data_IF_413507787961
#
_entry.id   IF_413507787961
#
_cell.length_a   1.000
_cell.length_b   1.000
_cell.length_c   1.000
_cell.angle_alpha   90.00
_cell.angle_beta   90.00
_cell.angle_gamma   90.00
#
_symmetry.space_group_name_H-M   'P 1'
#
loop_
_entity.id
_entity.type
_entity.pdbx_description
1 polymer ?
#
# COMPACT_ATOMS: atom_id res chain seq x y z
N UNK A 1 -35.17 12.84 15.64
CA UNK A 1 -33.82 12.52 15.96
C UNK A 1 -33.20 12.23 14.50
N UNK A 2 -32.65 12.34 14.03
CA UNK A 2 -31.94 11.45 13.19
C UNK A 2 -31.17 10.55 13.81
N UNK A 3 -30.93 8.91 13.40
CA UNK A 3 -30.50 8.39 14.06
C UNK A 3 -29.34 8.08 12.37
N UNK A 4 -27.96 8.59 12.47
CA UNK A 4 -27.33 8.34 11.69
C UNK A 4 -26.67 6.81 12.14
N UNK A 5 -26.65 6.01 11.08
CA UNK A 5 -26.27 4.78 10.77
C UNK A 5 -25.00 4.58 11.51
N UNK A 6 -24.95 3.96 12.82
CA UNK A 6 -23.14 3.36 12.66
C UNK A 6 -22.39 2.85 11.66
N UNK A 7 -20.96 4.14 11.85
CA UNK A 7 -20.05 3.54 10.68
C UNK A 7 -19.14 2.54 11.47
N UNK A 8 -19.31 1.15 10.75
CA UNK A 8 -18.41 0.00 11.27
C UNK A 8 -17.12 -0.51 10.60
N UNK A 9 -16.10 -0.46 11.02
CA UNK A 9 -14.92 -0.93 10.35
C UNK A 9 -14.85 -2.24 9.19
N UNK A 10 -16.09 -3.28 10.09
CA UNK A 10 -16.69 -4.77 9.67
C UNK A 10 -17.31 -4.31 8.27
N UNK A 11 -17.40 -3.15 7.83
CA UNK A 11 -18.80 -3.12 7.04
C UNK A 11 -17.93 -2.35 5.78
N UNK A 12 -16.71 -1.89 5.83
CA UNK A 12 -15.94 -1.26 4.42
C UNK A 12 -15.05 -2.12 4.12
N UNK A 13 -14.21 -1.84 3.03
CA UNK A 13 -13.35 -2.10 1.84
C UNK A 13 -12.22 -3.13 2.98
N UNK A 14 -11.83 -3.64 2.22
CA UNK A 14 -10.65 -4.34 3.25
C UNK A 14 -9.22 -3.32 3.03
N UNK A 15 -8.64 -3.68 4.44
CA UNK A 15 -7.24 -2.45 4.34
C UNK A 15 -6.39 -3.49 3.45
N UNK A 16 -5.74 -3.42 2.73
CA UNK A 16 -4.95 -4.31 1.70
C UNK A 16 -3.01 -3.85 2.92
N UNK A 17 -2.91 -3.05 3.44
CA UNK A 17 -1.69 -3.04 3.87
C UNK A 17 -2.57 -2.20 5.44
N UNK A 18 -3.35 -2.92 6.58
CA UNK A 18 -3.36 -2.55 7.74
C UNK A 18 -2.60 -1.71 9.01
N UNK A 19 -1.19 -1.58 8.55
CA UNK A 19 -0.33 -0.87 9.14
C UNK A 19 -0.56 0.52 8.93
N UNK A 20 -0.51 0.63 8.21
CA UNK A 20 -1.12 2.50 7.76
C UNK A 20 -2.69 3.01 8.49
N UNK A 21 -3.14 1.84 8.45
CA UNK A 21 -5.13 2.36 8.81
C UNK A 21 -5.46 2.98 7.48
N UNK A 22 -6.73 3.23 8.36
CA UNK A 22 -8.10 4.04 7.09
C UNK A 22 -7.58 4.86 6.59
N UNK A 23 -7.15 6.37 7.44
CA UNK A 23 -6.43 7.50 7.03
C UNK A 23 -5.66 7.11 5.73
N UNK A 24 -4.76 7.03 5.46
CA UNK A 24 -3.31 6.65 4.62
C UNK A 24 -4.77 5.76 3.19
N UNK A 25 -5.38 5.05 3.56
CA UNK A 25 -5.87 4.08 2.35
C UNK A 25 -7.35 5.23 1.76
N UNK A 26 -7.66 5.99 2.53
CA UNK A 26 -8.75 7.67 1.95
C UNK A 26 -7.70 8.57 1.18
N UNK A 27 -6.68 8.35 1.81
CA UNK A 27 -5.68 9.60 1.35
C UNK A 27 -5.34 9.15 -0.14
N UNK A 28 -5.01 7.97 -0.51
CA UNK A 28 -4.90 7.03 -1.90
C UNK A 28 -6.22 7.11 -2.92
N UNK A 29 -7.19 6.71 -2.38
CA UNK A 29 -8.35 6.81 -2.70
C UNK A 29 -8.59 8.51 -3.33
N UNK A 30 -8.66 9.28 -2.40
CA UNK A 30 -8.54 10.94 -3.26
C UNK A 30 -7.26 11.02 -4.11
N UNK A 31 -6.00 10.67 -4.27
CA UNK A 31 -5.61 10.89 -5.04
C UNK A 31 -5.51 10.33 -6.64
N UNK A 32 -6.55 9.24 -5.83
CA UNK A 32 -7.05 8.23 -7.34
C UNK A 32 -8.22 9.05 -8.14
N UNK A 33 -8.53 9.86 -7.66
CA UNK A 33 -9.73 10.95 -8.08
C UNK A 33 -9.11 12.26 -8.60
N UNK A 34 -7.73 12.55 -8.35
CA UNK A 34 -7.20 14.00 -9.33
C UNK A 34 -6.92 14.04 -10.46
N UNK A 35 -7.54 14.48 -11.45
CA UNK A 35 -7.66 14.41 -13.02
C UNK A 35 -5.51 14.90 -13.39
N UNK A 36 -5.78 15.97 -12.74
CA UNK A 36 -4.27 16.50 -12.90
C UNK A 36 -3.14 15.61 -12.57
N UNK A 37 -2.00 15.30 -13.74
CA UNK A 37 -1.22 14.37 -13.50
C UNK A 37 -0.03 15.13 -12.21
N UNK A 38 0.19 16.29 -12.32
CA UNK A 38 1.37 17.11 -11.52
C UNK A 38 1.03 17.32 -9.93
N UNK A 39 -0.53 17.74 -9.86
CA UNK A 39 -0.81 17.25 -8.78
C UNK A 39 -1.15 16.26 -8.15
N UNK A 40 -0.99 15.34 -8.95
CA UNK A 40 -1.47 13.69 -8.52
C UNK A 40 -0.47 13.04 -7.83
N UNK A 41 1.28 13.80 -8.54
CA UNK A 41 2.26 13.46 -8.29
C UNK A 41 2.55 13.91 -6.70
N UNK A 42 2.27 15.44 -6.76
CA UNK A 42 2.68 15.84 -6.01
C UNK A 42 1.95 15.42 -4.68
N UNK A 43 0.61 15.01 -4.84
CA UNK A 43 -0.14 14.63 -3.09
C UNK A 43 0.35 13.00 -2.98
N UNK A 44 0.79 11.90 -4.39
CA UNK A 44 1.44 11.31 -4.30
C UNK A 44 2.63 11.01 -3.14
N UNK A 45 3.34 12.02 -3.75
CA UNK A 45 4.84 12.19 -2.76
C UNK A 45 4.27 12.72 -1.39
N UNK A 46 3.30 13.27 -0.90
CA UNK A 46 2.77 13.93 0.43
C UNK A 46 2.55 12.63 1.31
N UNK A 47 1.48 11.94 0.86
CA UNK A 47 1.37 10.77 0.69
C UNK A 47 2.46 9.85 1.54
N UNK A 48 3.33 9.84 0.71
CA UNK A 48 4.55 8.66 0.99
C UNK A 48 4.99 9.61 2.13
N UNK A 49 5.19 10.77 2.27
CA UNK A 49 6.09 11.30 3.69
C UNK A 49 5.13 10.76 4.73
N UNK A 50 3.61 11.12 4.79
CA UNK A 50 3.08 10.51 5.42
C UNK A 50 3.37 9.33 6.01
N UNK A 51 3.18 8.47 5.48
CA UNK A 51 3.61 7.03 5.33
C UNK A 51 5.43 6.74 6.27
N UNK A 52 5.78 7.79 5.58
CA UNK A 52 7.61 7.11 5.70
C UNK A 52 7.39 8.43 7.45
N UNK A 53 6.31 8.73 8.39
CA UNK A 53 6.21 9.55 9.46
C UNK A 53 5.83 8.10 10.50
N UNK A 54 4.59 7.87 9.82
CA UNK A 54 3.55 6.75 10.69
C UNK A 54 5.08 5.21 10.43
N UNK A 55 5.58 4.69 10.28
CA UNK A 55 6.55 3.73 9.86
C UNK A 55 7.85 4.42 10.51
N UNK A 56 8.76 4.53 10.91
CA UNK A 56 10.14 5.51 11.90
C UNK A 56 10.89 4.15 11.49
N UNK A 57 10.67 3.03 11.67
CA UNK A 57 11.49 1.77 11.87
C UNK A 57 12.28 1.20 10.12
N UNK A 58 11.03 1.47 9.18
CA UNK A 58 11.50 1.12 7.74
C UNK A 58 13.16 2.34 7.06
N UNK A 59 13.30 3.34 8.49
CA UNK A 59 14.31 4.47 7.77
C UNK A 59 15.67 3.51 8.06
N UNK A 60 15.98 2.12 8.58
CA UNK A 60 17.10 1.72 8.63
C UNK A 60 17.67 0.37 7.50
N UNK A 61 16.29 0.67 6.58
CA UNK A 61 16.82 0.16 5.18
C UNK A 61 17.20 0.66 4.67
N UNK A 62 18.25 -0.09 3.78
CA UNK A 62 18.60 0.60 2.05
C UNK A 62 18.04 1.03 1.42
N UNK A 63 16.69 0.85 0.93
CA UNK A 63 15.72 0.97 0.13
C UNK A 63 14.24 1.23 0.64
N UNK A 64 14.32 2.33 2.00
CA UNK A 64 13.04 2.45 2.46
C UNK A 64 12.81 3.33 1.28
N UNK A 65 12.85 3.86 0.79
CA UNK A 65 12.23 5.12 -0.15
C UNK A 65 11.44 4.15 -1.31
N UNK A 66 12.30 2.71 -1.97
CA UNK A 66 11.48 2.49 -3.12
C UNK A 66 9.99 1.20 -1.51
N UNK A 67 10.13 0.94 -1.02
CA UNK A 67 8.97 0.56 0.09
C UNK A 67 8.14 1.03 -0.19
N UNK A 68 8.04 2.70 0.14
CA UNK A 68 7.30 3.22 0.76
C UNK A 68 6.46 3.48 -1.28
N UNK A 69 7.22 3.98 -1.98
CA UNK A 69 6.34 3.92 -3.57
C UNK A 69 5.90 2.41 -3.52
N UNK A 70 6.30 1.17 -3.51
CA UNK A 70 5.85 -0.29 -3.63
C UNK A 70 4.55 -0.05 -3.09
N UNK A 71 4.52 0.03 -1.59
CA UNK A 71 3.54 0.31 -0.55
C UNK A 71 2.25 1.47 -1.15
N UNK A 72 2.49 2.15 -2.04
CA UNK A 72 1.60 3.38 -2.35
C UNK A 72 0.84 2.67 -3.55
N UNK A 73 1.79 1.77 -4.72
CA UNK A 73 1.40 1.24 -5.44
C UNK A 73 0.49 -0.11 -5.37
N UNK A 74 0.86 -0.91 -4.44
CA UNK A 74 -0.12 -2.25 -3.65
C UNK A 74 -1.49 -1.27 -3.32
N UNK A 75 -1.22 -0.35 -2.58
CA UNK A 75 -2.79 0.30 -2.10
C UNK A 75 -3.21 0.63 -3.54
N UNK A 76 -2.82 1.42 -4.03
CA UNK A 76 -3.69 1.95 -5.49
C UNK A 76 -4.16 0.62 -6.44
N UNK A 77 -4.28 -0.22 -5.63
CA UNK A 77 -4.36 -1.72 -7.28
C UNK A 77 -3.19 -1.63 -8.46
N UNK A 78 -2.27 -0.82 -8.39
CA UNK A 78 -1.27 -0.23 -9.57
C UNK A 78 -2.24 0.54 -10.55
N UNK A 79 -3.59 1.10 -10.32
CA UNK A 79 -4.18 2.10 -10.92
C UNK A 79 -3.59 3.52 -11.21
N UNK A 80 -2.76 3.79 -9.71
CA UNK A 80 -2.50 5.24 -10.27
C UNK A 80 -1.44 5.44 -11.51
N UNK A 81 -1.14 6.79 -11.66
CA UNK A 81 0.00 7.17 -13.40
C UNK A 81 0.30 8.22 -12.48
N UNK A 82 1.84 8.15 -12.46
CA UNK A 82 2.06 9.18 -11.60
C UNK A 82 3.76 9.31 -11.82
N UNK A 83 4.45 10.39 -11.65
CA UNK A 83 6.03 10.64 -12.22
C UNK A 83 6.76 9.83 -10.92
N UNK A 84 6.78 8.59 -10.85
CA UNK A 84 7.81 8.03 -9.59
C UNK A 84 9.27 8.10 -10.19
N UNK A 85 10.02 8.48 -9.21
CA UNK A 85 11.74 8.38 -9.51
C UNK A 85 11.79 6.89 -9.34
N UNK A 86 11.54 5.56 -8.86
CA UNK A 86 11.49 4.27 -9.05
C UNK A 86 10.48 3.06 -10.45
N UNK A 87 10.91 2.59 -10.80
CA UNK A 87 9.89 1.98 -11.73
C UNK A 87 8.78 1.00 -10.91
N UNK A 88 7.72 1.18 -11.82
CA UNK A 88 6.70 0.52 -11.24
C UNK A 88 6.58 -1.09 -10.61
N UNK A 89 6.66 -1.31 -9.71
CA UNK A 89 6.88 -2.78 -9.30
C UNK A 89 5.48 -3.61 -9.98
N UNK A 90 6.27 -4.85 -10.78
CA UNK A 90 5.50 -5.50 -11.97
C UNK A 90 4.41 -6.40 -10.56
N UNK A 91 3.19 -6.31 -11.26
CA UNK A 91 2.10 -6.65 -10.70
C UNK A 91 2.30 -8.18 -10.76
N UNK A 92 3.02 -9.07 -11.79
CA UNK A 92 3.09 -10.32 -11.72
C UNK A 92 3.49 -11.01 -10.75
N UNK A 93 5.27 -10.09 -10.04
CA UNK A 93 6.24 -10.70 -8.92
C UNK A 93 5.07 -10.80 -7.78
N UNK A 94 4.05 -9.88 -7.69
CA UNK A 94 3.16 -10.49 -6.17
C UNK A 94 2.66 -11.25 -6.40
N UNK A 95 1.90 -11.84 -7.54
CA UNK A 95 0.95 -12.88 -7.31
C UNK A 95 1.95 -14.57 -8.12
N UNK A 96 3.20 -14.61 -7.92
CA UNK A 96 3.97 -15.43 -7.94
C UNK A 96 4.09 -16.27 -6.89
N UNK A 97 3.04 -17.32 -6.65
CA UNK A 97 3.05 -18.31 -5.65
C UNK A 97 4.39 -18.65 -4.91
N UNK A 98 4.81 -18.93 -3.42
CA UNK A 98 5.66 -19.44 -3.02
C UNK A 98 6.26 -20.86 -3.73
N UNK A 99 7.30 -21.39 -3.88
CA UNK A 99 7.63 -22.18 -4.41
C UNK A 99 7.13 -23.53 -3.62
N UNK A 100 6.63 -24.92 -3.69
CA UNK A 100 5.77 -25.43 -2.92
C UNK A 100 7.16 -26.29 -2.14
N UNK A 101 7.31 -26.03 -1.10
CA UNK A 101 8.38 -26.58 -0.21
C UNK A 101 7.92 -27.74 0.04
N UNK A 102 8.84 -29.04 -0.24
CA UNK A 102 8.66 -30.61 -0.29
C UNK A 102 8.51 -30.52 1.41
N UNK A 103 7.71 -31.20 2.05
CA UNK A 103 7.74 -31.44 3.55
C UNK A 103 8.70 -32.39 3.82
N UNK A 104 10.00 -32.59 4.67
CA UNK A 104 10.62 -33.25 5.09
C UNK A 104 9.89 -34.99 5.74
N UNK A 105 10.07 -35.98 4.74
CA UNK A 105 9.35 -37.27 4.81
C UNK A 105 10.75 -38.09 5.26
N UNK A 106 11.57 -37.42 6.65
CA UNK A 106 12.19 -38.13 7.39
C UNK A 106 11.85 -38.41 8.71
N UNK A 107 11.71 -39.88 8.99
CA UNK A 107 11.32 -40.52 9.97
C UNK A 107 11.85 -39.65 11.07
N UNK A 108 11.47 -38.97 12.38
CA UNK A 108 11.93 -39.01 13.24
C UNK A 108 12.34 -40.18 13.91
N UNK A 109 13.55 -40.27 14.56
CA UNK A 109 14.30 -41.31 15.24
C UNK A 109 14.65 -41.10 16.30
#
# INVERSE_FOLDING_TARGET
MSTAPFDYNTQRPRLIIPEYGRNVQRMVEHCLEVDDREKRTHTAKAIIQVIARLNPHLRNHDNFERTLWDHLWIMSEFKLDVDAPFPMPKPEELESKPERVPYPQTAVK
#
